data_IF_971986567002
#
_entry.id   IF_971986567002
#
_cell.length_a   1.000
_cell.length_b   1.000
_cell.length_c   1.000
_cell.angle_alpha   90.00
_cell.angle_beta   90.00
_cell.angle_gamma   90.00
#
_symmetry.space_group_name_H-M   'P 1'
#
loop_
_entity.id
_entity.type
_entity.pdbx_description
1 polymer ?
#
# COMPACT_ATOMS: atom_id res chain seq x y z
N UNK A 1 -13.61 29.57 -2.11
CA UNK A 1 -12.24 29.99 -1.72
C UNK A 1 -11.74 28.75 -0.91
N UNK A 2 -11.29 27.24 -1.86
CA UNK A 2 -10.95 25.78 -0.60
C UNK A 2 -9.57 25.84 -0.96
N UNK A 3 -8.43 25.88 -0.41
CA UNK A 3 -7.58 25.77 -0.57
C UNK A 3 -7.57 24.63 0.36
N UNK A 4 -7.42 23.33 -0.47
CA UNK A 4 -6.98 21.88 0.24
C UNK A 4 -5.63 21.84 0.09
N UNK A 5 -4.62 22.19 0.74
CA UNK A 5 -3.07 22.50 0.61
C UNK A 5 -3.03 20.57 1.12
N UNK A 6 -3.56 19.68 1.00
CA UNK A 6 -2.41 18.68 1.21
C UNK A 6 -0.41 18.79 0.76
N UNK A 7 -0.38 18.80 1.80
CA UNK A 7 1.24 19.19 2.35
C UNK A 7 1.71 17.73 1.31
N UNK A 8 1.94 17.79 0.12
CA UNK A 8 3.43 17.46 -0.37
C UNK A 8 4.59 17.62 0.54
N UNK A 9 4.99 16.87 1.20
CA UNK A 9 6.14 16.95 2.07
C UNK A 9 7.17 16.41 0.42
N UNK A 10 7.77 17.47 0.14
CA UNK A 10 8.69 17.20 -1.26
C UNK A 10 9.78 16.23 -0.71
N UNK A 11 9.45 14.40 -0.79
CA UNK A 11 10.42 13.67 -1.18
C UNK A 11 11.80 14.30 -1.26
N UNK A 12 12.36 14.63 -0.25
CA UNK A 12 13.73 14.66 -0.05
C UNK A 12 14.78 14.10 -0.71
N UNK A 13 15.12 14.19 -2.12
CA UNK A 13 16.13 13.27 -2.78
C UNK A 13 16.57 12.50 -1.80
N UNK A 14 15.22 11.11 -1.60
CA UNK A 14 15.55 9.87 -1.43
C UNK A 14 17.10 9.25 -2.52
N UNK A 15 18.18 9.33 -1.81
CA UNK A 15 19.09 8.90 -3.00
C UNK A 15 18.62 7.19 -3.34
N UNK A 16 18.02 7.22 -4.66
CA UNK A 16 17.90 5.91 -5.07
C UNK A 16 18.81 5.10 -5.73
N UNK A 17 19.37 4.24 -4.67
CA UNK A 17 20.44 3.15 -4.61
C UNK A 17 19.60 2.52 -5.57
N UNK A 18 20.16 2.40 -6.78
CA UNK A 18 19.64 1.56 -7.97
C UNK A 18 19.49 0.44 -8.04
N UNK A 19 19.81 -0.06 -7.02
CA UNK A 19 20.07 -1.57 -6.35
C UNK A 19 18.68 -2.30 -6.70
N UNK A 20 17.97 -2.76 -7.53
CA UNK A 20 17.00 -3.92 -7.94
C UNK A 20 17.92 -4.93 -7.28
N UNK A 21 16.38 -5.28 -6.34
CA UNK A 21 17.03 -5.92 -5.29
C UNK A 21 15.67 -6.94 -5.16
N UNK A 22 15.99 -8.08 -5.10
CA UNK A 22 14.96 -9.38 -4.72
C UNK A 22 15.22 -9.80 -3.44
N UNK A 23 14.29 -9.31 -2.18
CA UNK A 23 14.11 -9.67 -0.79
C UNK A 23 14.33 -10.80 -0.36
N UNK A 24 15.69 -11.04 0.41
CA UNK A 24 15.68 -12.74 0.96
C UNK A 24 14.69 -13.25 1.37
N UNK A 25 14.76 -14.65 1.08
CA UNK A 25 13.83 -15.51 1.51
C UNK A 25 13.53 -15.67 2.90
N UNK A 26 12.56 -15.43 3.67
CA UNK A 26 12.33 -15.99 5.01
C UNK A 26 11.00 -16.92 5.23
N UNK A 27 11.46 -17.86 6.11
CA UNK A 27 10.42 -18.85 6.84
C UNK A 27 9.47 -17.98 7.41
N UNK A 28 8.40 -18.16 7.62
CA UNK A 28 7.12 -17.86 8.08
C UNK A 28 7.78 -18.51 9.95
N UNK A 29 7.73 -17.21 10.59
CA UNK A 29 7.64 -17.75 12.04
C UNK A 29 6.86 -16.42 12.71
N UNK A 30 6.06 -16.75 13.97
CA UNK A 30 5.22 -15.65 14.49
C UNK A 30 6.12 -14.57 14.88
N UNK A 31 5.37 -13.40 14.23
CA UNK A 31 5.94 -12.26 15.10
C UNK A 31 6.66 -11.73 16.58
N UNK A 32 7.83 -11.35 16.61
CA UNK A 32 8.60 -11.69 17.72
C UNK A 32 7.92 -9.85 18.67
N UNK A 33 8.00 -10.02 20.00
CA UNK A 33 7.62 -8.63 20.23
C UNK A 33 8.44 -7.38 20.12
N UNK A 34 9.38 -7.56 19.44
CA UNK A 34 10.42 -6.76 18.84
C UNK A 34 9.69 -5.95 17.35
N UNK A 35 9.27 -6.89 16.82
CA UNK A 35 8.98 -6.66 15.55
C UNK A 35 7.66 -6.35 15.28
N UNK A 36 6.69 -6.67 16.18
CA UNK A 36 5.85 -6.42 16.51
C UNK A 36 6.07 -4.67 16.74
N UNK A 37 6.28 -4.22 18.03
CA UNK A 37 6.73 -3.13 18.59
C UNK A 37 7.28 -1.93 17.29
N UNK A 38 7.67 -2.65 16.20
CA UNK A 38 7.90 -1.79 15.60
C UNK A 38 6.98 -1.50 14.02
N UNK A 39 6.05 -2.44 14.25
CA UNK A 39 4.58 -2.56 13.16
C UNK A 39 4.05 -1.71 13.71
N UNK A 40 3.75 -2.18 14.83
CA UNK A 40 2.02 -1.58 15.73
C UNK A 40 1.83 -0.42 15.55
N UNK A 41 2.81 0.86 15.42
CA UNK A 41 2.73 2.36 15.11
C UNK A 41 2.38 2.41 13.39
N UNK A 42 2.49 1.56 12.84
CA UNK A 42 2.19 1.75 11.32
C UNK A 42 0.34 1.35 11.39
N UNK A 43 0.46 0.05 11.56
CA UNK A 43 -1.19 -0.20 12.00
C UNK A 43 -2.51 0.78 12.86
N UNK A 44 -1.62 1.33 13.81
CA UNK A 44 -2.58 1.91 14.15
C UNK A 44 -2.46 3.57 13.88
N UNK A 45 -1.70 4.21 13.04
CA UNK A 45 -2.08 5.07 12.17
C UNK A 45 -2.69 4.52 10.46
N UNK A 46 -2.92 3.25 10.56
CA UNK A 46 -3.66 2.39 9.30
C UNK A 46 -5.17 2.92 10.12
N UNK A 47 -5.01 2.25 11.36
CA UNK A 47 -6.64 2.43 11.87
C UNK A 47 -6.98 3.81 11.88
N UNK A 48 -6.48 4.88 12.38
CA UNK A 48 -6.66 6.06 12.29
C UNK A 48 -7.51 6.81 11.04
N UNK A 49 -6.45 6.54 10.17
CA UNK A 49 -6.68 7.16 8.69
C UNK A 49 -8.15 6.54 7.83
N UNK A 50 -8.58 5.25 8.68
CA UNK A 50 -9.39 4.65 8.16
C UNK A 50 -10.66 5.03 8.78
N UNK A 51 -10.81 5.72 10.02
CA UNK A 51 -11.76 6.02 11.13
C UNK A 51 -11.52 7.37 10.26
N UNK A 52 -10.81 8.27 10.03
CA UNK A 52 -10.85 9.41 9.13
C UNK A 52 -11.47 9.35 8.22
N UNK A 53 -11.30 8.71 7.16
CA UNK A 53 -11.88 8.73 5.77
C UNK A 53 -13.37 8.09 5.95
N UNK A 54 -13.79 7.82 6.40
CA UNK A 54 -15.12 7.37 7.08
C UNK A 54 -16.16 8.10 7.97
N UNK A 55 -14.88 8.76 8.40
CA UNK A 55 -15.46 10.19 8.69
C UNK A 55 -16.48 11.21 7.63
N UNK A 56 -15.58 11.32 7.20
CA UNK A 56 -15.36 12.31 5.99
C UNK A 56 -16.29 11.49 5.00
N UNK A 57 -16.26 10.77 4.63
CA UNK A 57 -17.84 9.97 3.60
C UNK A 57 -18.84 10.10 4.32
N UNK A 58 -19.13 10.17 6.03
CA UNK A 58 -20.23 10.36 6.39
C UNK A 58 -20.91 11.64 6.13
N UNK A 59 -20.09 12.60 6.45
CA UNK A 59 -20.28 13.87 6.67
C UNK A 59 -20.55 14.21 4.84
N UNK A 60 -20.14 14.08 3.98
CA UNK A 60 -20.48 14.35 2.46
C UNK A 60 -21.81 13.54 2.39
N UNK A 61 -22.04 11.96 2.67
CA UNK A 61 -23.48 11.83 2.16
C UNK A 61 -24.43 11.99 3.54
N UNK A 62 -23.92 12.68 4.43
CA UNK A 62 -25.17 13.42 5.46
C UNK A 62 -25.56 14.61 4.41
N UNK A 63 -24.61 15.35 3.88
CA UNK A 63 -24.73 16.89 3.10
C UNK A 63 -25.69 16.19 1.57
N UNK A 64 -25.62 15.03 1.28
CA UNK A 64 -26.41 14.53 0.00
C UNK A 64 -27.41 13.85 0.06
N UNK A 65 -28.17 13.59 1.29
CA UNK A 65 -29.30 13.14 1.41
C UNK A 65 -30.16 13.88 2.51
N UNK A 66 -31.69 14.16 1.71
CA UNK A 66 -32.64 14.68 2.69
C UNK A 66 -33.37 13.99 3.43
N UNK A 67 -32.84 12.46 4.01
CA UNK A 67 -33.38 11.83 4.02
C UNK A 67 -33.40 11.45 5.93
N UNK A 68 -33.98 11.84 6.72
CA UNK A 68 -33.82 12.42 8.32
C UNK A 68 -33.46 10.60 8.96
N UNK A 69 -33.41 9.81 8.22
CA UNK A 69 -33.15 8.03 8.53
C UNK A 69 -31.88 7.51 8.67
N UNK A 70 -30.85 8.54 8.33
CA UNK A 70 -29.56 8.39 8.39
C UNK A 70 -28.74 8.43 9.47
N UNK A 71 -29.23 9.36 10.57
CA UNK A 71 -28.83 9.90 11.76
C UNK A 71 -28.30 8.77 12.29
N UNK A 72 -29.07 7.39 12.48
CA UNK A 72 -28.74 6.55 13.65
C UNK A 72 -27.93 5.30 13.41
N UNK A 73 -27.69 5.35 11.73
CA UNK A 73 -26.59 3.67 12.03
C UNK A 73 -25.34 3.58 12.64
N UNK A 74 -25.65 3.06 13.48
CA UNK A 74 -24.47 2.52 14.38
C UNK A 74 -23.03 2.78 14.15
N UNK A 75 -22.31 3.12 15.02
CA UNK A 75 -20.73 3.02 14.18
C UNK A 75 -20.12 1.91 14.07
N UNK A 76 -19.27 2.21 12.43
CA UNK A 76 -19.12 1.08 11.62
C UNK A 76 -18.27 0.03 12.18
N UNK A 77 -18.34 -0.99 12.83
CA UNK A 77 -17.51 -1.96 12.82
C UNK A 77 -16.83 -1.96 14.24
N UNK A 78 -16.64 -3.38 14.81
CA UNK A 78 -16.37 -3.86 15.46
C UNK A 78 -14.72 -3.53 16.15
N UNK A 79 -13.87 -3.22 16.50
CA UNK A 79 -12.80 -2.92 16.35
C UNK A 79 -11.80 -4.33 16.28
N UNK A 80 -10.65 -4.43 15.41
CA UNK A 80 -9.70 -5.27 15.44
C UNK A 80 -9.21 -6.26 17.15
N UNK A 81 -10.10 -7.01 17.23
CA UNK A 81 -9.85 -7.72 18.57
C UNK A 81 -8.02 -8.07 18.49
N UNK A 82 -7.80 -8.82 17.77
CA UNK A 82 -6.46 -8.95 17.62
C UNK A 82 -5.47 -8.99 16.60
N UNK A 83 -4.92 -7.60 16.32
CA UNK A 83 -4.26 -6.83 14.81
C UNK A 83 -2.83 -7.96 14.79
N UNK A 84 -2.15 -8.24 16.00
CA UNK A 84 -0.73 -8.85 15.85
C UNK A 84 -1.36 -9.96 15.09
N UNK A 85 -2.37 -10.96 15.66
CA UNK A 85 -2.64 -12.33 15.07
C UNK A 85 -3.08 -11.71 13.53
N UNK A 86 -3.74 -10.55 13.39
CA UNK A 86 -4.43 -10.70 11.82
C UNK A 86 -2.83 -10.70 10.74
N UNK A 87 -2.12 -10.06 11.21
CA UNK A 87 -0.88 -9.63 10.48
C UNK A 87 -0.20 -10.87 10.45
N UNK A 88 -0.01 -11.57 11.40
CA UNK A 88 1.24 -12.92 11.19
C UNK A 88 0.11 -13.61 10.26
N UNK A 89 -1.53 -13.97 10.26
CA UNK A 89 -2.12 -14.60 8.93
C UNK A 89 -1.68 -13.88 7.88
N UNK A 90 -2.00 -12.57 7.73
CA UNK A 90 -1.26 -12.32 6.35
C UNK A 90 0.44 -12.51 5.81
N UNK A 91 1.54 -12.34 7.01
CA UNK A 91 3.09 -12.86 6.33
C UNK A 91 2.80 -14.18 6.78
N UNK A 92 1.76 -15.15 6.92
CA UNK A 92 2.25 -16.60 6.88
C UNK A 92 1.77 -16.88 5.09
N UNK A 93 0.63 -16.03 4.65
CA UNK A 93 0.57 -16.63 3.18
C UNK A 93 1.70 -15.91 2.92
N UNK A 94 2.18 -14.74 2.80
CA UNK A 94 3.19 -14.44 2.22
C UNK A 94 4.49 -14.68 2.05
N UNK A 95 4.67 -15.47 3.43
CA UNK A 95 5.81 -17.01 3.62
C UNK A 95 5.58 -17.81 2.46
N UNK A 96 4.56 -18.41 2.59
CA UNK A 96 4.02 -19.21 1.61
C UNK A 96 3.95 -18.78 0.20
N UNK A 97 3.90 -18.15 -0.01
CA UNK A 97 3.95 -17.54 -1.66
C UNK A 97 5.11 -17.65 -2.33
N UNK A 98 5.46 -19.04 -3.09
CA UNK A 98 6.38 -19.26 -3.66
C UNK A 98 6.56 -18.33 -4.97
N UNK A 99 8.00 -18.54 -5.42
CA UNK A 99 8.40 -17.57 -6.52
C UNK A 99 7.62 -18.02 -8.02
N UNK A 100 7.29 -16.80 -8.82
CA UNK A 100 6.31 -17.61 -10.60
C UNK A 100 5.68 -18.41 -10.03
N UNK A 101 4.57 -19.02 -8.75
CA UNK A 101 3.40 -19.04 -8.66
C UNK A 101 2.25 -18.29 -7.88
N UNK A 102 1.08 -18.77 -8.33
CA UNK A 102 0.10 -17.75 -7.69
C UNK A 102 0.12 -17.71 -6.05
N UNK A 103 -0.26 -17.00 -5.32
CA UNK A 103 -0.29 -16.88 -4.26
C UNK A 103 -1.11 -17.52 -3.98
N UNK A 104 -1.09 -18.33 -2.44
CA UNK A 104 -1.99 -19.14 -1.74
C UNK A 104 -3.67 -18.44 -1.92
N UNK A 105 -4.63 -19.47 -1.98
CA UNK A 105 -6.12 -18.29 -1.28
C UNK A 105 -6.01 -18.76 -0.18
N UNK A 106 -6.99 -17.56 0.15
CA UNK A 106 -7.34 -16.97 1.60
C UNK A 106 -7.89 -18.39 2.56
N UNK A 107 -8.51 -19.58 1.93
CA UNK A 107 -9.15 -20.48 2.41
C UNK A 107 -7.85 -21.23 3.04
N UNK A 108 -6.73 -21.28 2.40
CA UNK A 108 -5.46 -21.92 2.59
C UNK A 108 -4.84 -21.81 4.22
N UNK A 109 -5.55 -20.37 4.58
CA UNK A 109 -4.99 -20.03 6.00
C UNK A 109 -5.20 -21.17 7.28
N UNK A 110 -4.50 -21.78 8.06
CA UNK A 110 -4.59 -22.61 9.44
C UNK A 110 -5.92 -22.09 10.09
N UNK A 111 -6.46 -22.56 10.64
CA UNK A 111 -7.63 -22.77 11.31
C UNK A 111 -7.07 -21.15 13.03
N UNK A 112 -6.22 -21.37 13.68
CA UNK A 112 -5.15 -20.97 14.55
C UNK A 112 -5.53 -19.45 14.03
N UNK A 113 -5.48 -18.73 12.97
CA UNK A 113 -5.90 -17.32 12.36
C UNK A 113 -6.91 -17.12 12.39
N UNK A 114 -8.32 -17.88 12.33
CA UNK A 114 -9.98 -17.89 12.57
C UNK A 114 -10.24 -17.68 10.86
N UNK A 115 -11.06 -17.13 10.54
CA UNK A 115 -12.26 -17.21 9.34
C UNK A 115 -11.17 -16.36 8.64
N UNK A 116 -10.96 -17.12 7.19
CA UNK A 116 -10.04 -16.40 5.97
C UNK A 116 -10.83 -15.05 5.66
N UNK A 117 -11.77 -14.87 5.34
CA UNK A 117 -12.74 -14.09 5.17
C UNK A 117 -12.61 -12.56 6.08
N UNK A 118 -12.09 -12.77 7.41
CA UNK A 118 -12.35 -11.99 8.40
C UNK A 118 -10.48 -11.20 7.75
N UNK A 119 -9.55 -12.22 7.93
CA UNK A 119 -8.27 -11.73 7.32
C UNK A 119 -8.46 -11.09 6.27
N UNK A 120 -9.10 -11.72 5.05
CA UNK A 120 -9.36 -10.66 4.14
C UNK A 120 -10.07 -9.74 3.89
N UNK A 121 -10.95 -9.56 4.55
CA UNK A 121 -11.49 -7.86 4.93
C UNK A 121 -10.56 -7.18 5.70
N UNK A 122 -9.58 -7.61 6.53
CA UNK A 122 -9.21 -6.86 7.20
C UNK A 122 -7.74 -6.31 6.09
N UNK A 123 -7.37 -7.29 5.72
CA UNK A 123 -6.09 -7.04 4.61
C UNK A 123 -6.76 -5.78 3.69
N UNK A 124 -7.93 -5.72 3.23
CA UNK A 124 -8.27 -4.89 2.03
C UNK A 124 -8.87 -3.62 2.62
N UNK A 125 -8.83 -3.15 4.27
CA UNK A 125 -8.67 -2.17 5.24
C UNK A 125 -7.47 -1.66 5.07
N UNK A 126 -6.52 -2.27 5.15
CA UNK A 126 -5.29 -1.68 5.81
C UNK A 126 -4.48 -1.32 4.28
N UNK A 127 -5.06 -2.43 3.11
CA UNK A 127 -4.69 -1.58 1.69
C UNK A 127 -4.97 -0.23 1.65
N UNK A 128 -6.18 -0.51 1.91
CA UNK A 128 -7.02 0.80 1.89
C UNK A 128 -6.69 2.36 2.45
N UNK A 129 -6.36 1.97 4.14
CA UNK A 129 -5.66 2.82 4.50
C UNK A 129 -4.23 2.99 4.51
N UNK A 130 -3.47 2.60 3.17
CA UNK A 130 -2.39 2.51 2.77
C UNK A 130 -1.12 2.14 3.45
N UNK A 131 -1.77 1.33 4.55
CA UNK A 131 -0.69 0.27 5.40
C UNK A 131 0.74 0.00 4.49
N UNK A 132 0.46 -0.76 3.35
CA UNK A 132 1.36 -1.77 2.70
C UNK A 132 2.21 -0.83 1.83
N UNK A 133 1.63 0.40 1.23
CA UNK A 133 2.34 1.10 0.59
C UNK A 133 3.33 2.07 1.89
N UNK A 134 3.08 2.81 3.44
CA UNK A 134 3.33 2.77 4.07
C UNK A 134 4.73 1.94 4.61
N UNK A 135 4.36 0.64 4.68
CA UNK A 135 5.40 0.15 5.08
C UNK A 135 6.49 -0.42 4.17
N UNK A 136 6.47 -0.26 2.60
CA UNK A 136 7.21 0.00 1.71
C UNK A 136 8.29 1.01 1.68
N UNK A 137 7.56 2.08 1.55
CA UNK A 137 8.51 3.36 1.58
C UNK A 137 9.12 3.50 3.08
N UNK A 138 8.69 3.17 4.22
CA UNK A 138 9.76 2.66 5.67
C UNK A 138 11.11 2.03 5.31
N UNK A 139 10.98 0.69 4.31
CA UNK A 139 11.64 -0.05 4.16
C UNK A 139 13.20 0.52 3.39
N UNK A 140 12.28 1.65 2.29
CA UNK A 140 13.60 2.19 1.99
C UNK A 140 14.41 3.75 2.66
N UNK A 141 13.36 3.63 3.38
CA UNK A 141 14.07 4.95 4.16
C UNK A 141 15.21 4.57 5.45
N UNK A 142 16.13 4.39 5.27
CA UNK A 142 17.13 4.52 6.55
C UNK A 142 17.42 5.15 7.81
N UNK A 143 16.43 5.94 7.75
CA UNK A 143 16.40 6.81 9.19
C UNK A 143 14.94 6.37 9.84
N UNK A 144 14.68 5.11 9.43
CA UNK A 144 12.81 4.96 10.02
C UNK A 144 13.80 3.85 11.34
N UNK A 145 13.19 4.64 12.49
CA UNK A 145 13.56 3.56 14.15
C UNK A 145 13.21 2.11 13.90
N UNK A 146 14.00 1.53 13.62
CA UNK A 146 13.99 -0.06 13.83
C UNK A 146 13.64 -0.57 12.20
N UNK A 147 14.91 0.14 11.47
CA UNK A 147 14.75 -0.35 9.97
C UNK A 147 15.34 -1.34 10.08
N UNK A 148 16.25 -1.84 10.73
CA UNK A 148 16.99 -3.85 10.99
C UNK A 148 15.89 -4.64 10.76
N UNK A 149 14.68 -4.45 11.48
CA UNK A 149 14.32 -5.09 12.18
C UNK A 149 13.24 -5.20 10.50
N UNK A 150 12.56 -4.13 10.20
CA UNK A 150 12.08 -4.24 9.36
C UNK A 150 12.32 -4.64 7.81
N UNK A 151 13.89 -4.63 7.89
CA UNK A 151 14.69 -5.35 6.60
C UNK A 151 14.63 -7.01 6.86
N UNK A 152 14.33 -7.83 7.85
CA UNK A 152 14.24 -8.76 8.37
C UNK A 152 12.89 -9.16 7.87
N UNK A 153 11.74 -8.58 7.65
CA UNK A 153 10.36 -8.80 7.17
C UNK A 153 10.21 -8.28 5.78
N UNK A 154 11.32 -7.93 5.20
CA UNK A 154 11.34 -7.21 3.93
C UNK A 154 10.47 -8.51 2.64
N UNK A 155 10.63 -9.25 2.83
CA UNK A 155 9.96 -10.86 1.65
C UNK A 155 8.41 -10.60 2.19
N UNK A 156 8.45 -10.71 3.83
CA UNK A 156 7.03 -10.77 3.86
C UNK A 156 5.83 -9.11 3.52
N UNK A 157 6.25 -8.11 3.68
CA UNK A 157 5.95 -7.25 3.23
C UNK A 157 6.15 -6.67 2.02
N UNK A 158 7.23 -6.72 1.21
CA UNK A 158 7.02 -6.75 -0.08
C UNK A 158 5.97 -7.73 -0.85
N UNK A 159 5.74 -9.23 -0.26
CA UNK A 159 4.82 -10.06 -0.77
C UNK A 159 3.60 -9.91 -0.72
N UNK A 160 3.20 -9.20 1.04
CA UNK A 160 2.22 -8.63 1.06
C UNK A 160 1.52 -7.68 0.60
N UNK A 161 2.51 -6.43 -0.16
CA UNK A 161 2.29 -5.13 -0.68
C UNK A 161 1.80 -6.17 -2.28
N UNK A 162 2.85 -7.04 -2.53
CA UNK A 162 2.11 -7.49 -3.88
C UNK A 162 0.70 -8.31 -4.27
N UNK A 163 0.76 -9.20 -3.22
CA UNK A 163 -0.64 -9.22 -3.13
C UNK A 163 -2.32 -8.16 -2.92
N UNK A 164 -1.96 -7.05 -2.59
CA UNK A 164 -2.88 -5.97 -2.30
C UNK A 164 -2.49 -4.92 -3.87
N UNK A 165 -1.96 -5.28 -5.10
CA UNK A 165 -1.71 -4.58 -6.13
C UNK A 165 -2.61 -4.38 -6.83
N UNK A 166 -3.60 -5.34 -7.11
CA UNK A 166 -5.45 -4.83 -7.59
C UNK A 166 -5.93 -3.36 -6.70
N UNK A 167 -5.89 -3.40 -5.54
CA UNK A 167 -6.18 -2.38 -4.70
C UNK A 167 -5.15 -0.99 -4.71
N UNK A 168 -3.98 -1.21 -4.95
CA UNK A 168 -2.92 -0.50 -5.04
C UNK A 168 -3.09 0.60 -6.36
N UNK A 169 -3.04 -0.33 -7.52
CA UNK A 169 -3.44 0.04 -8.79
C UNK A 169 -2.21 0.47 -9.22
N UNK A 170 -1.94 0.85 -10.64
CA UNK A 170 -0.70 1.36 -11.37
C UNK A 170 0.11 1.87 -10.59
N UNK A 171 -0.14 3.08 -9.67
CA UNK A 171 0.58 3.95 -8.68
C UNK A 171 1.13 3.43 -7.92
N UNK A 172 0.78 1.97 -7.27
CA UNK A 172 1.27 1.03 -6.32
C UNK A 172 2.38 0.39 -7.31
N UNK A 173 2.72 -0.29 -8.11
CA UNK A 173 3.27 -0.31 -8.90
C UNK A 173 4.47 0.24 -9.37
N UNK A 174 4.16 1.45 -9.84
CA UNK A 174 4.98 2.33 -9.96
C UNK A 174 5.98 2.72 -8.74
N UNK A 175 5.87 2.89 -7.87
CA UNK A 175 6.38 2.87 -6.16
C UNK A 175 6.85 2.15 -6.06
N UNK A 176 6.98 0.75 -6.16
CA UNK A 176 7.37 -0.67 -5.47
C UNK A 176 8.58 -0.49 -6.86
N UNK A 177 8.65 -0.21 -8.12
CA UNK A 177 9.48 0.01 -8.97
C UNK A 177 10.37 1.13 -8.36
N UNK A 178 9.91 1.83 -8.67
CA UNK A 178 10.82 3.44 -8.16
C UNK A 178 11.28 2.98 -7.14
N UNK A 179 11.01 2.53 -5.80
CA UNK A 179 11.84 1.85 -4.77
C UNK A 179 12.57 0.85 -4.80
N UNK A 180 12.65 0.48 -6.24
CA UNK A 180 13.78 -0.78 -6.01
C UNK A 180 13.46 -2.13 -5.78
N UNK A 181 12.20 -2.49 -5.02
CA UNK A 181 11.44 -3.90 -4.35
C UNK A 181 11.04 -4.85 -6.22
N UNK A 182 12.00 -5.41 -6.14
CA UNK A 182 11.61 -6.59 -7.20
C UNK A 182 10.44 -7.06 -6.83
N UNK A 183 10.79 -7.92 -5.34
CA UNK A 183 9.76 -9.13 -5.10
C UNK A 183 8.60 -8.42 -4.95
N UNK A 184 8.16 -7.04 -4.43
CA UNK A 184 6.66 -6.36 -4.21
C UNK A 184 5.80 -6.46 -5.99
N UNK A 185 6.64 -6.07 -6.71
CA UNK A 185 5.84 -6.07 -8.09
C UNK A 185 5.37 -7.94 -8.37
N UNK A 186 4.23 -8.12 -9.27
CA UNK A 186 3.44 -8.71 -9.40
C UNK A 186 4.23 -9.84 -10.67
N UNK A 187 5.03 -8.98 -11.30
CA UNK A 187 5.96 -9.50 -12.72
C UNK A 187 7.42 -9.04 -12.79
N UNK A 188 7.51 -9.60 -13.85
CA UNK A 188 9.21 -9.31 -14.32
C UNK A 188 9.16 -7.71 -14.84
N UNK A 189 10.13 -7.27 -13.81
CA UNK A 189 10.41 -5.50 -13.94
C UNK A 189 9.90 -5.05 -15.54
N UNK A 190 10.86 -6.06 -16.12
CA UNK A 190 11.05 -5.25 -17.74
C UNK A 190 9.46 -5.74 -18.42
N UNK A 191 8.50 -6.38 -17.99
CA UNK A 191 7.10 -6.53 -18.61
C UNK A 191 6.30 -5.50 -18.34
N UNK A 192 6.72 -4.73 -17.13
CA UNK A 192 5.91 -3.72 -16.54
C UNK A 192 6.62 -2.49 -17.17
N UNK A 193 5.60 -1.54 -17.51
CA UNK A 193 5.42 0.04 -17.70
C UNK A 193 6.75 0.50 -16.84
N UNK A 194 7.48 1.18 -17.30
CA UNK A 194 8.14 2.16 -16.97
C UNK A 194 7.90 3.59 -16.62
N UNK A 195 7.31 4.03 -15.28
CA UNK A 195 6.77 4.60 -14.93
C UNK A 195 7.33 5.81 -15.17
N UNK A 196 9.08 6.40 -14.63
CA UNK A 196 9.71 7.12 -15.16
C UNK A 196 9.45 7.91 -16.44
N UNK A 197 9.91 6.89 -17.38
CA UNK A 197 9.89 6.89 -18.79
C UNK A 197 8.76 7.28 -19.40
N UNK A 198 7.10 7.03 -18.62
CA UNK A 198 5.68 7.42 -18.91
C UNK A 198 5.55 8.85 -18.80
N UNK A 199 6.12 8.72 -17.37
CA UNK A 199 5.82 10.27 -16.85
C UNK A 199 7.00 10.98 -17.78
N UNK A 200 7.95 10.84 -18.19
CA UNK A 200 8.41 11.81 -18.84
C UNK A 200 7.87 11.93 -20.37
N UNK A 201 7.37 10.89 -20.92
CA UNK A 201 6.51 10.90 -22.79
C UNK A 201 5.61 11.73 -22.26
N UNK A 202 4.94 11.94 -21.30
CA UNK A 202 3.70 12.74 -20.93
C UNK A 202 3.97 13.81 -20.57
N UNK A 203 5.06 14.19 -20.08
CA UNK A 203 5.42 15.52 -19.71
C UNK A 203 6.47 16.54 -21.32
N UNK A 204 6.78 15.55 -21.86
CA UNK A 204 7.38 16.18 -23.15
C UNK A 204 6.21 16.28 -23.93
N UNK A 205 5.27 14.78 -24.22
CA UNK A 205 3.75 15.92 -25.30
C UNK A 205 3.17 16.51 -25.14
N UNK A 206 2.55 16.92 -23.96
CA UNK A 206 2.09 18.13 -23.09
C UNK A 206 2.86 19.24 -23.60
N UNK A 207 4.23 18.95 -23.34
CA UNK A 207 4.82 20.29 -23.34
C UNK A 207 4.56 20.59 -24.89
N UNK A 208 5.02 19.91 -25.61
CA UNK A 208 4.79 19.74 -27.01
C UNK A 208 3.48 20.47 -27.84
N UNK A 209 2.03 19.63 -27.22
CA UNK A 209 0.63 20.13 -27.14
C UNK A 209 0.94 21.92 -26.99
N UNK A 210 1.18 21.77 -25.85
CA UNK A 210 1.00 23.61 -25.61
C UNK A 210 2.08 24.52 -26.45
N UNK A 211 3.46 24.03 -27.11
CA UNK A 211 3.57 25.08 -27.84
C UNK A 211 3.29 24.81 -29.06
N UNK A 212 2.91 23.99 -29.61
CA UNK A 212 2.07 23.94 -30.71
C UNK A 212 0.79 24.72 -30.58
N UNK A 213 -0.02 24.46 -29.59
CA UNK A 213 -1.22 25.44 -29.02
C UNK A 213 -0.93 27.03 -29.32
N UNK A 214 0.52 27.59 -28.55
CA UNK A 214 0.93 28.84 -28.63
C UNK A 214 1.56 29.45 -29.81
N UNK A 215 1.61 28.46 -31.17
CA UNK A 215 2.48 29.06 -32.36
C UNK A 215 0.92 28.67 -33.47
N UNK A 216 0.02 28.26 -32.70
CA UNK A 216 -1.40 28.55 -33.38
C UNK A 216 -1.30 27.08 -34.08
N UNK A 217 -0.61 25.97 -34.03
CA UNK A 217 -0.50 24.80 -34.99
C UNK A 217 -1.79 24.64 -34.33
N UNK A 218 -2.83 24.00 -35.22
CA UNK A 218 -3.97 22.82 -35.00
C UNK A 218 -3.43 21.67 -35.13
N UNK A 219 -3.12 20.79 -34.12
CA UNK A 219 -3.69 19.57 -33.94
C UNK A 219 -4.51 18.97 -34.27
N UNK A 220 -4.59 18.25 -35.49
CA UNK A 220 -5.39 17.41 -35.98
C UNK A 220 -5.87 16.05 -35.13
#
# INVERSE_FOLDING_TARGET
>A
MFQCFTAWTPISMIRFGHHRRYSPERNWEPLSDTEWAVLAPFLFRAAEAEMATRRENRIEAAQHSDAPALRERRPAGRPVRDPRCRLDAIFWLAANTRPGRAPPPWAALPERFGKPDTVSRQFRRWAHAGLWTKLLQALADEHVPGIAVLRRLESWICRAYRRAWRLLGVGGMALARRLGFLSALRGPSWLLPDPDLSEQVFSKLRNAMLRAREHGLRIL
#
